data_IF_843594984910
#
_entry.id   IF_843594984910
#
_cell.length_a   1.000
_cell.length_b   1.000
_cell.length_c   1.000
_cell.angle_alpha   90.00
_cell.angle_beta   90.00
_cell.angle_gamma   90.00
#
_symmetry.space_group_name_H-M   'P 1'
#
loop_
_entity.id
_entity.type
_entity.pdbx_description
1 polymer ?
#
# COMPACT_ATOMS: atom_id res chain seq x y z
N UNK A 1 0.43 20.45 -3.96
CA UNK A 1 1.76 20.38 -4.14
C UNK A 1 1.63 18.14 -4.05
N UNK A 2 2.02 17.81 -2.42
CA UNK A 2 1.50 16.37 -1.82
C UNK A 2 0.56 15.94 -2.22
N UNK A 3 -0.63 16.42 -2.00
CA UNK A 3 -1.58 16.24 -1.70
C UNK A 3 -2.75 15.72 -2.89
N UNK A 4 -2.30 16.47 -4.00
CA UNK A 4 -2.71 16.67 -5.31
C UNK A 4 -2.61 15.36 -5.64
N UNK A 5 -1.11 14.79 -5.94
CA UNK A 5 -0.98 13.67 -6.53
C UNK A 5 -1.78 12.31 -5.60
N UNK A 6 -1.95 12.26 -4.81
CA UNK A 6 -2.47 11.32 -4.11
C UNK A 6 -4.32 11.70 -4.40
N UNK A 7 -4.90 12.73 -4.42
CA UNK A 7 -6.26 12.94 -5.26
C UNK A 7 -6.29 12.36 -6.53
N UNK A 8 -5.31 12.88 -7.33
CA UNK A 8 -5.46 12.27 -8.26
C UNK A 8 -5.32 11.17 -8.70
N UNK A 9 -4.71 9.76 -7.58
CA UNK A 9 -4.40 8.66 -7.93
C UNK A 9 -5.51 7.58 -6.96
N UNK A 10 -6.15 8.20 -6.19
CA UNK A 10 -7.38 7.89 -5.40
C UNK A 10 -8.18 8.25 -6.35
N UNK A 11 -8.82 9.44 -6.96
CA UNK A 11 -9.76 9.53 -7.53
C UNK A 11 -9.95 7.88 -9.00
N UNK A 12 -8.71 8.21 -9.38
CA UNK A 12 -8.70 6.86 -10.48
C UNK A 12 -8.55 5.17 -9.77
N UNK A 13 -8.18 5.35 -8.99
CA UNK A 13 -8.37 3.72 -7.99
C UNK A 13 -9.94 3.64 -7.70
N UNK A 14 -10.49 4.45 -7.26
CA UNK A 14 -11.89 4.46 -6.75
C UNK A 14 -13.22 4.40 -7.54
N UNK A 15 -12.70 4.94 -9.10
CA UNK A 15 -13.29 5.10 -10.47
C UNK A 15 -13.31 3.17 -10.87
N UNK A 16 -11.80 2.75 -10.63
CA UNK A 16 -11.77 1.54 -10.78
C UNK A 16 -12.15 0.58 -10.21
N UNK A 17 -13.00 0.83 -8.87
CA UNK A 17 -13.11 0.02 -8.00
C UNK A 17 -14.46 0.03 -8.42
N UNK A 18 -15.70 0.99 -8.81
CA UNK A 18 -16.75 1.11 -9.07
C UNK A 18 -17.11 0.36 -10.63
N UNK A 19 -16.12 0.86 -11.22
CA UNK A 19 -16.15 -0.09 -12.58
C UNK A 19 -15.95 -1.48 -12.67
N UNK A 20 -15.45 -1.99 -11.49
CA UNK A 20 -15.53 -3.36 -11.34
C UNK A 20 -16.41 -4.15 -10.74
N UNK A 21 -17.81 -4.29 -9.96
CA UNK A 21 -19.04 -3.72 -9.95
C UNK A 21 -19.34 -5.13 -9.18
N UNK A 22 -18.38 -4.78 -7.83
CA UNK A 22 -18.84 -5.21 -6.65
C UNK A 22 -19.37 -4.72 -5.56
N UNK A 23 -20.07 -6.30 -5.43
CA UNK A 23 -21.08 -5.42 -4.05
C UNK A 23 -20.73 -4.36 -3.10
N UNK A 24 -21.23 -4.10 -2.33
CA UNK A 24 -21.70 -3.17 -1.56
C UNK A 24 -20.74 -3.06 -0.31
N UNK A 25 -20.79 -4.36 0.10
CA UNK A 25 -20.14 -4.80 1.04
C UNK A 25 -18.35 -4.67 0.91
N UNK A 26 -18.14 -5.85 0.00
CA UNK A 26 -17.12 -5.60 -1.28
C UNK A 26 -16.63 -4.38 -1.36
N UNK A 27 -16.64 -3.65 -1.44
CA UNK A 27 -16.33 -1.73 -2.33
C UNK A 27 -16.53 -1.61 -0.76
N UNK A 28 -17.12 -1.30 0.26
CA UNK A 28 -16.41 -0.74 1.48
C UNK A 28 -15.42 -1.68 1.79
N UNK A 29 -15.31 -2.97 2.28
CA UNK A 29 -14.17 -3.50 2.77
C UNK A 29 -12.37 -3.00 2.08
N UNK A 30 -13.15 -3.19 0.92
CA UNK A 30 -11.74 -3.19 -0.28
C UNK A 30 -11.34 -1.74 -0.09
N UNK A 31 -12.54 -0.29 -0.21
CA UNK A 31 -11.98 0.98 0.26
C UNK A 31 -11.11 0.80 1.30
N UNK A 32 -11.62 0.66 2.45
CA UNK A 32 -11.34 0.60 3.61
C UNK A 32 -10.00 -0.12 4.42
N UNK A 33 -9.56 -1.34 3.08
CA UNK A 33 -8.45 -1.84 3.27
C UNK A 33 -7.19 -0.92 2.48
N UNK A 34 -7.57 -0.90 1.50
CA UNK A 34 -6.18 -0.27 0.76
C UNK A 34 -5.66 1.28 1.21
N UNK A 35 -6.88 2.13 1.83
CA UNK A 35 -6.94 3.15 2.23
C UNK A 35 -6.21 3.19 3.64
N UNK A 36 -6.47 2.49 4.89
CA UNK A 36 -5.90 2.02 5.58
C UNK A 36 -4.13 1.71 5.48
N UNK A 37 -4.04 0.90 4.93
CA UNK A 37 -2.51 -0.12 4.34
C UNK A 37 -1.62 1.39 3.98
N UNK A 38 -2.24 2.38 2.66
CA UNK A 38 -1.68 3.49 2.56
C UNK A 38 -1.41 4.62 3.44
N UNK A 39 -2.60 5.28 4.71
CA UNK A 39 -1.94 5.65 5.94
C UNK A 39 -0.88 5.36 6.50
N UNK A 40 -1.18 3.91 6.87
CA UNK A 40 -0.11 3.25 7.90
C UNK A 40 1.03 3.30 7.12
N UNK A 41 1.34 3.06 5.85
CA UNK A 41 2.71 3.22 4.85
C UNK A 41 2.88 4.11 4.99
N UNK A 42 2.11 5.53 4.77
CA UNK A 42 2.76 6.58 5.00
C UNK A 42 3.34 7.40 6.51
N UNK A 43 3.07 6.55 7.64
CA UNK A 43 3.35 7.09 8.85
C UNK A 43 4.48 6.55 9.36
N UNK A 44 4.76 5.00 8.96
CA UNK A 44 5.80 4.24 9.06
C UNK A 44 7.17 5.17 7.77
N UNK A 45 6.85 5.12 6.76
CA UNK A 45 7.66 5.97 6.18
C UNK A 45 8.43 7.32 6.59
N UNK A 46 7.12 7.98 7.17
CA UNK A 46 7.92 9.35 8.71
C UNK A 46 8.61 8.80 9.53
N UNK A 47 7.81 7.65 10.27
CA UNK A 47 8.97 7.37 11.56
C UNK A 47 10.41 6.47 10.91
N UNK A 48 10.44 6.10 9.73
CA UNK A 48 11.83 5.68 9.50
C UNK A 48 12.57 6.70 8.60
N UNK A 49 12.28 8.09 8.87
CA UNK A 49 12.84 9.19 8.38
C UNK A 49 13.16 8.61 6.51
N UNK A 50 12.00 8.53 6.10
CA UNK A 50 12.35 8.06 4.54
C UNK A 50 11.42 9.60 3.60
N UNK A 51 12.09 10.41 2.66
CA UNK A 51 11.73 11.12 2.75
C UNK A 51 10.43 11.56 1.36
N UNK A 52 10.46 10.66 0.94
CA UNK A 52 9.31 10.72 -0.19
C UNK A 52 8.13 10.04 0.70
N UNK A 53 7.82 9.99 2.03
CA UNK A 53 6.39 9.25 2.56
C UNK A 53 5.15 9.38 1.62
N UNK A 54 4.93 10.61 0.92
CA UNK A 54 4.25 10.12 -0.13
C UNK A 54 3.92 9.30 -1.19
N UNK A 55 5.16 8.37 -1.49
CA UNK A 55 5.26 7.43 -2.69
C UNK A 55 4.58 6.23 -1.68
N UNK A 56 4.42 5.91 -0.45
CA UNK A 56 4.75 4.58 0.34
C UNK A 56 3.39 5.35 0.53
N UNK A 57 2.69 6.29 0.60
CA UNK A 57 1.18 6.52 0.73
C UNK A 57 0.47 5.90 -0.46
N UNK A 58 1.04 5.95 -2.20
CA UNK A 58 0.32 5.66 -3.27
C UNK A 58 0.67 4.14 -3.14
N UNK A 59 1.96 3.65 -2.89
CA UNK A 59 1.93 2.13 -3.03
C UNK A 59 1.18 1.49 -2.15
N UNK A 60 0.29 2.12 -0.86
CA UNK A 60 -0.78 1.76 -0.58
C UNK A 60 -1.89 1.22 -1.09
N UNK A 61 -2.42 2.46 -1.83
CA UNK A 61 -3.33 2.83 -1.74
C UNK A 61 -3.07 1.80 -3.74
N UNK A 62 -2.59 1.25 -4.04
CA UNK A 62 -2.46 0.86 -5.56
C UNK A 62 -2.31 -0.91 -4.93
N UNK A 63 -1.55 -1.24 -3.97
CA UNK A 63 -0.76 -2.86 -4.17
C UNK A 63 -1.98 -4.05 -4.05
N UNK A 64 -3.29 -4.00 -3.78
CA UNK A 64 -4.37 -4.81 -4.37
C UNK A 64 -5.23 -4.50 -5.17
N UNK A 65 -5.02 -3.63 -5.75
CA UNK A 65 -6.15 -2.71 -6.80
C UNK A 65 -6.44 -4.06 -7.74
N UNK A 66 -5.25 -4.58 -7.85
CA UNK A 66 -5.35 -5.23 -8.88
C UNK A 66 -6.19 -6.71 -8.41
N UNK A 67 -6.34 -7.45 -7.70
CA UNK A 67 -6.76 -8.54 -6.68
C UNK A 67 -8.29 -7.89 -6.75
N UNK A 68 -8.65 -6.81 -6.35
CA UNK A 68 -9.69 -6.23 -6.34
C UNK A 68 -10.71 -6.34 -7.08
N UNK A 69 -10.16 -5.91 -8.41
CA UNK A 69 -10.83 -5.40 -9.58
C UNK A 69 -11.35 -6.90 -10.21
N UNK A 70 -10.38 -7.53 -10.43
CA UNK A 70 -9.59 -8.90 -11.10
C UNK A 70 -10.45 -9.83 -10.19
N UNK A 71 -10.42 -9.96 -8.82
CA UNK A 71 -10.73 -11.45 -7.95
C UNK A 71 -9.67 -12.06 -7.97
N UNK A 72 -8.25 -12.05 -8.90
CA UNK A 72 -7.20 -13.17 -9.35
C UNK A 72 -6.67 -12.81 -8.35
N UNK A 73 -6.44 -13.42 -7.19
CA UNK A 73 -5.28 -13.51 -6.15
C UNK A 73 -3.55 -14.15 -6.60
N UNK A 74 -3.80 -15.11 -7.54
CA UNK A 74 -2.85 -15.41 -7.73
C UNK A 74 -1.74 -14.80 -8.74
N UNK A 75 -0.71 -14.45 -7.94
CA UNK A 75 0.73 -13.60 -8.30
C UNK A 75 -0.05 -12.19 -8.51
N UNK A 76 -0.62 -11.72 -7.57
CA UNK A 76 -1.70 -10.30 -7.69
C UNK A 76 -0.80 -9.44 -7.32
N UNK A 77 0.43 -9.39 -6.17
CA UNK A 77 1.68 -8.76 -6.34
C UNK A 77 2.80 -8.56 -7.66
N UNK A 78 2.82 -9.62 -8.80
CA UNK A 78 3.17 -9.49 -10.16
C UNK A 78 2.40 -8.50 -10.69
N UNK A 79 1.15 -8.88 -11.09
CA UNK A 79 -0.04 -8.67 -11.60
C UNK A 79 -0.25 -6.78 -11.71
N UNK A 80 -0.70 -6.44 -9.90
CA UNK A 80 -0.70 -5.51 -9.53
C UNK A 80 0.30 -4.60 -10.10
N UNK A 81 1.87 -4.98 -9.65
CA UNK A 81 2.68 -3.92 -10.41
C UNK A 81 2.60 -3.67 -11.63
N UNK A 82 2.34 -4.30 -12.63
CA UNK A 82 1.89 -4.02 -13.71
C UNK A 82 0.90 -3.09 -13.50
N UNK A 83 -0.13 -3.07 -13.58
CA UNK A 83 -1.43 -2.66 -13.30
C UNK A 83 -1.36 -1.09 -13.04
N UNK A 84 -0.23 -1.10 -11.96
CA UNK A 84 0.07 0.16 -11.20
C UNK A 84 1.22 0.96 -12.00
N UNK A 85 1.77 0.18 -12.39
CA UNK A 85 3.33 0.90 -13.80
C UNK A 85 2.04 1.75 -15.02
N UNK A 86 0.72 0.86 -15.04
CA UNK A 86 -0.10 1.48 -16.19
C UNK A 86 -0.96 2.91 -15.87
N UNK A 87 -1.63 2.67 -14.83
CA UNK A 87 -2.38 3.89 -13.62
C UNK A 87 -1.11 4.68 -13.87
N UNK A 88 0.18 4.75 -13.06
CA UNK A 88 1.44 6.29 -12.83
C UNK A 88 1.68 6.45 -14.20
N UNK A 89 1.60 6.11 -15.45
CA UNK A 89 2.09 6.07 -16.76
C UNK A 89 0.75 6.74 -17.05
N UNK A 90 -0.84 6.42 -17.30
CA UNK A 90 -1.36 7.33 -17.63
C UNK A 90 -1.43 8.31 -17.00
N UNK A 91 -1.79 8.82 -15.50
CA UNK A 91 -1.42 10.16 -14.71
C UNK A 91 -0.19 10.75 -15.33
N UNK A 92 0.86 10.44 -15.78
CA UNK A 92 2.11 11.17 -15.94
C UNK A 92 2.47 12.17 -15.40
N UNK A 93 2.19 12.17 -13.67
CA UNK A 93 2.62 13.26 -12.60
C UNK A 93 3.94 12.39 -12.22
N UNK A 94 4.00 11.42 -12.11
CA UNK A 94 5.61 10.86 -11.08
C UNK A 94 6.73 10.46 -12.52
N UNK A 95 7.85 10.72 -11.96
CA UNK A 95 9.25 10.60 -12.52
C UNK A 95 9.26 9.21 -12.67
N UNK A 96 10.16 8.64 -13.63
CA UNK A 96 10.66 7.02 -14.02
C UNK A 96 10.96 6.54 -12.49
N UNK A 97 11.74 7.08 -11.98
CA UNK A 97 12.83 6.97 -10.79
C UNK A 97 11.00 6.59 -9.68
N UNK A 98 10.55 7.26 -9.51
CA UNK A 98 8.93 7.47 -8.63
C UNK A 98 8.11 6.38 -8.90
N UNK A 99 8.19 6.16 -9.87
CA UNK A 99 7.24 5.22 -10.59
C UNK A 99 8.08 3.51 -10.16
N UNK A 100 8.97 3.12 -10.53
CA UNK A 100 10.15 2.18 -10.23
C UNK A 100 9.74 1.96 -8.58
N UNK A 101 10.14 3.20 -7.74
CA UNK A 101 9.63 2.64 -6.56
C UNK A 101 8.45 2.23 -5.95
N UNK A 102 7.65 2.88 -6.75
CA UNK A 102 6.16 2.47 -6.19
C UNK A 102 5.67 1.00 -6.43
N UNK A 103 6.19 0.47 -8.01
CA UNK A 103 6.25 -0.93 -8.70
C UNK A 103 6.73 -1.76 -8.25
N UNK A 104 7.71 -1.52 -7.51
CA UNK A 104 9.11 -2.18 -7.03
C UNK A 104 7.97 -2.80 -5.26
N UNK A 105 7.63 -1.81 -4.89
CA UNK A 105 7.29 -1.87 -3.90
C UNK A 105 5.71 -2.82 -3.84
N UNK A 106 4.82 -3.14 -4.38
CA UNK A 106 3.29 -3.74 -4.99
C UNK A 106 4.37 -5.22 -5.24
N UNK A 107 5.39 -5.03 -6.15
CA UNK A 107 5.65 -6.33 -6.82
C UNK A 107 6.22 -7.12 -5.68
N UNK A 108 6.67 -6.31 -4.52
CA UNK A 108 7.59 -7.24 -3.54
C UNK A 108 6.52 -8.08 -2.02
N UNK A 109 5.19 -6.89 -2.52
CA UNK A 109 4.74 -7.14 -0.88
C UNK A 109 4.33 -8.41 -0.05
N UNK A 110 3.88 -9.14 -1.16
CA UNK A 110 3.15 -10.05 -0.64
C UNK A 110 5.06 -11.62 -0.37
N UNK A 111 6.04 -10.94 -0.60
CA UNK A 111 7.54 -11.69 -0.28
C UNK A 111 7.46 -11.29 1.39
N UNK A 112 6.46 -11.65 2.42
CA UNK A 112 6.86 -11.43 3.24
C UNK A 112 8.21 -12.01 4.03
N UNK A 113 8.65 -13.02 3.57
CA UNK A 113 9.75 -13.20 4.27
C UNK A 113 10.85 -13.45 3.73
N UNK A 114 10.75 -12.62 2.79
CA UNK A 114 11.86 -11.76 2.05
C UNK A 114 12.63 -10.31 2.75
N UNK A 115 13.19 -9.88 2.67
CA UNK A 115 13.48 -8.38 3.24
C UNK A 115 14.36 -7.93 1.13
N UNK A 116 13.57 -6.68 1.32
CA UNK A 116 13.41 -5.92 -0.22
C UNK A 116 13.92 -4.85 0.58
N UNK A 117 13.52 -3.41 -0.38
CA UNK A 117 13.80 -2.39 -0.71
C UNK A 117 12.84 -1.45 0.92
N UNK A 118 13.40 -0.57 0.99
CA UNK A 118 12.99 0.34 2.51
C UNK A 118 11.42 0.66 1.91
N UNK A 119 10.83 0.82 0.56
CA UNK A 119 9.48 0.91 0.59
C UNK A 119 8.89 0.09 0.42
N UNK A 120 9.32 -1.14 -0.06
CA UNK A 120 8.86 -2.62 0.23
C UNK A 120 8.40 -3.21 1.64
N UNK A 121 9.72 -3.18 2.43
CA UNK A 121 9.61 -3.14 3.73
C UNK A 121 8.66 -2.20 4.60
N UNK A 122 8.56 -1.02 4.06
CA UNK A 122 7.13 0.09 4.66
C UNK A 122 5.61 -0.63 4.31
N UNK A 123 5.38 -1.22 3.09
CA UNK A 123 4.12 -1.63 2.34
C UNK A 123 4.02 -3.04 3.10
N UNK A 124 4.61 -3.54 3.16
CA UNK A 124 4.85 -4.63 3.91
C UNK A 124 4.58 -5.04 5.25
N UNK A 125 5.29 -4.16 6.01
CA UNK A 125 4.59 -3.87 7.31
C UNK A 125 3.56 -3.04 7.46
N UNK A 126 3.10 -1.72 6.64
CA UNK A 126 1.81 -1.86 6.35
C UNK A 126 0.22 -2.75 6.72
N UNK A 127 0.73 -3.38 5.25
CA UNK A 127 0.10 -4.80 5.39
C UNK A 127 -0.60 -5.38 6.32
N UNK A 128 0.90 -6.06 6.81
CA UNK A 128 -0.10 -7.33 7.96
C UNK A 128 0.04 -6.12 9.56
N UNK A 129 -0.10 -4.70 9.65
CA UNK A 129 -0.21 -4.30 10.38
C UNK A 129 -1.85 -3.92 10.44
N UNK A 130 -2.35 -3.75 9.24
CA UNK A 130 -3.88 -3.78 8.55
C UNK A 130 -4.62 -4.78 8.78
N UNK A 131 -3.78 -6.06 8.29
CA UNK A 131 -4.35 -7.31 8.89
C UNK A 131 -4.79 -7.42 10.47
N UNK A 132 -3.75 -7.11 10.78
CA UNK A 132 -4.02 -7.11 11.88
C UNK A 132 -5.20 -6.27 13.08
N UNK A 133 -5.24 -5.35 12.75
CA UNK A 133 -6.21 -3.84 13.42
C UNK A 133 -7.81 -4.39 12.79
N UNK A 134 -7.87 -5.26 11.34
CA UNK A 134 -9.09 -5.50 10.74
C UNK A 134 -9.58 -6.38 11.02
N UNK A 135 -8.88 -7.81 11.50
CA UNK A 135 -9.54 -9.31 12.06
C UNK A 135 -9.09 -9.62 13.08
N UNK A 136 -8.48 -9.07 14.32
CA UNK A 136 -7.05 -9.20 15.21
C UNK A 136 -6.74 -10.75 15.14
N UNK A 137 -6.64 -11.21 13.81
CA UNK A 137 -5.98 -12.48 13.50
C UNK A 137 -4.10 -12.15 13.41
N UNK A 138 -3.52 -12.92 13.89
CA UNK A 138 -2.14 -13.04 13.74
C UNK A 138 -1.99 -13.92 12.94
N UNK A 139 -1.38 -13.51 11.71
CA UNK A 139 -0.53 -14.93 10.64
C UNK A 139 1.08 -15.20 11.23
N UNK A 140 1.74 -16.41 11.93
CA UNK A 140 3.14 -16.71 12.16
C UNK A 140 3.96 -15.77 11.24
N UNK A 141 3.80 -15.74 10.48
CA UNK A 141 4.41 -15.00 9.38
C UNK A 141 4.25 -13.42 9.47
N UNK A 142 3.33 -13.26 9.69
CA UNK A 142 3.57 -11.33 10.08
C UNK A 142 3.43 -10.60 11.23
N UNK A 143 3.85 -11.86 12.48
CA UNK A 143 3.95 -11.29 13.64
C UNK A 143 5.18 -10.31 14.36
N UNK A 144 5.97 -10.60 13.09
CA UNK A 144 7.23 -9.67 13.87
C UNK A 144 7.26 -8.62 12.74
N UNK A 145 6.14 -8.18 12.17
CA UNK A 145 5.77 -7.60 11.11
C UNK A 145 5.17 -6.15 12.07
N UNK A 146 4.34 -7.19 12.59
CA UNK A 146 3.05 -6.20 13.11
C UNK A 146 3.83 -5.54 14.70
N UNK A 147 4.56 -6.44 15.52
CA UNK A 147 5.23 -6.11 16.41
C UNK A 147 6.36 -5.15 16.12
N UNK A 148 6.68 -4.68 15.04
CA UNK A 148 7.98 -4.03 14.71
C UNK A 148 7.36 -2.46 14.36
N UNK A 149 6.09 -2.88 13.55
CA UNK A 149 5.46 -1.37 12.94
C UNK A 149 4.62 -0.88 14.46
N UNK A 150 4.12 -1.95 15.45
CA UNK A 150 3.62 -1.05 16.08
C UNK A 150 4.41 -0.34 17.50
N UNK A 151 5.18 -1.47 17.29
CA UNK A 151 6.17 -0.13 18.43
C UNK A 151 7.33 1.02 17.73
N UNK A 152 7.09 1.06 16.62
CA UNK A 152 7.80 2.24 15.39
C UNK A 152 6.41 3.40 15.90
N UNK A 153 5.52 2.79 15.69
CA UNK A 153 4.47 3.97 15.20
C UNK A 153 3.75 4.56 16.91
N UNK A 154 4.41 3.62 18.11
CA UNK A 154 4.03 3.92 19.34
C UNK A 154 4.92 4.52 20.31
N UNK A 155 6.16 4.61 19.71
CA UNK A 155 6.91 5.16 20.61
C UNK A 155 7.19 6.42 20.62
N UNK A 156 7.50 7.12 21.65
CA UNK A 156 7.34 8.76 21.44
C UNK A 156 8.86 9.27 20.67
N UNK A 157 8.00 9.96 19.83
CA UNK A 157 8.95 10.68 18.83
C UNK A 157 9.85 12.14 19.86
N UNK A 158 11.00 11.93 19.62
CA UNK A 158 11.70 12.66 20.28
C UNK A 158 11.71 14.60 20.32
N UNK A 159 10.52 14.66 18.93
CA UNK A 159 10.29 16.13 19.01
C UNK A 159 9.11 16.05 17.70
N UNK A 160 7.45 15.95 18.59
CA UNK A 160 6.50 16.05 17.92
C UNK A 160 6.19 17.84 19.57
#
# INVERSE_FOLDING_TARGET
MRTERIERVRKLVYSLLDEAGLDSQETASSLMHIESVARISYLLAMRRGIEKSELAYIAGLLHDVYAIVTGEREKHAEKGSLLATSILNTLAIFTFSECQIITEAIRNHSSKKRTDDEYSEVLKDADALDHYLSSSIISAKDRGRIEKAFFELTEKSPCL
#
